data_IF_026132461799
#
_entry.id   IF_026132461799
#
_cell.length_a   1.000
_cell.length_b   1.000
_cell.length_c   1.000
_cell.angle_alpha   90.00
_cell.angle_beta   90.00
_cell.angle_gamma   90.00
#
_symmetry.space_group_name_H-M   'P 1'
#
loop_
_entity.id
_entity.type
_entity.pdbx_description
1 polymer ?
#
# COMPACT_ATOMS: atom_id res chain seq x y z
N UNK A 1 57.17 -70.59 -2.05
CA UNK A 1 57.22 -70.63 -3.45
C UNK A 1 56.12 -70.68 -4.36
N UNK A 2 55.89 -69.97 -5.08
CA UNK A 2 54.92 -69.70 -6.05
C UNK A 2 53.53 -68.62 -5.54
N UNK A 3 53.81 -67.55 -5.59
CA UNK A 3 52.97 -66.34 -5.87
C UNK A 3 51.48 -66.66 -6.38
N UNK A 4 50.47 -66.56 -6.20
CA UNK A 4 49.14 -66.30 -6.67
C UNK A 4 48.62 -65.32 -6.64
N UNK A 5 48.61 -64.15 -7.45
CA UNK A 5 47.96 -62.21 -8.34
C UNK A 5 47.27 -63.18 -8.23
N UNK A 6 45.94 -62.06 -7.32
CA UNK A 6 44.17 -62.06 -7.36
C UNK A 6 44.43 -60.76 -8.38
N UNK A 7 43.88 -61.09 -9.62
CA UNK A 7 43.25 -59.35 -9.95
C UNK A 7 41.95 -59.31 -9.63
N UNK A 8 41.55 -58.50 -9.12
CA UNK A 8 40.21 -57.77 -8.88
C UNK A 8 39.64 -56.80 -9.81
N UNK A 9 38.67 -57.09 -10.72
CA UNK A 9 38.63 -56.06 -11.68
C UNK A 9 37.01 -55.16 -10.85
N UNK A 10 38.01 -53.83 -10.90
CA UNK A 10 36.74 -52.83 -10.06
C UNK A 10 35.55 -52.48 -11.16
N UNK A 11 34.65 -53.41 -11.28
CA UNK A 11 33.84 -52.89 -12.38
C UNK A 11 33.11 -51.61 -11.92
N UNK A 12 33.66 -50.02 -12.47
CA UNK A 12 32.93 -48.97 -11.93
C UNK A 12 31.11 -48.74 -12.76
N UNK A 13 30.11 -48.80 -11.96
CA UNK A 13 29.09 -48.80 -12.34
C UNK A 13 28.86 -46.82 -12.67
N UNK A 14 28.85 -46.44 -13.90
CA UNK A 14 28.37 -44.84 -14.35
C UNK A 14 26.85 -44.63 -13.78
N UNK A 15 26.32 -44.43 -12.45
CA UNK A 15 25.42 -43.70 -12.40
C UNK A 15 25.17 -42.11 -13.10
N UNK A 16 24.39 -42.55 -14.43
CA UNK A 16 24.12 -41.48 -14.69
C UNK A 16 22.73 -40.87 -13.84
N UNK A 17 22.93 -39.96 -12.98
CA UNK A 17 22.52 -39.18 -11.93
C UNK A 17 22.02 -37.97 -12.91
N UNK A 18 20.46 -38.36 -13.72
CA UNK A 18 19.83 -37.24 -14.35
C UNK A 18 20.07 -36.01 -13.34
N UNK A 19 20.66 -34.73 -13.53
CA UNK A 19 20.06 -33.50 -12.28
C UNK A 19 18.66 -33.33 -12.90
N UNK A 20 18.33 -33.45 -11.92
CA UNK A 20 16.65 -32.76 -12.24
C UNK A 20 17.02 -31.50 -12.02
N UNK A 21 17.14 -30.34 -12.65
CA UNK A 21 17.64 -29.42 -12.24
C UNK A 21 15.68 -28.82 -11.64
N UNK A 22 15.51 -28.86 -10.98
CA UNK A 22 14.76 -27.55 -9.95
C UNK A 22 14.52 -26.64 -10.26
N UNK A 23 13.51 -26.30 -10.49
CA UNK A 23 13.36 -24.87 -11.72
C UNK A 23 14.13 -24.08 -10.95
N UNK A 24 14.67 -22.81 -11.73
CA UNK A 24 14.88 -21.57 -10.72
C UNK A 24 13.72 -20.78 -10.50
N UNK A 25 14.08 -20.09 -8.85
CA UNK A 25 12.61 -19.43 -8.81
C UNK A 25 11.95 -18.41 -9.97
N UNK A 26 12.97 -17.88 -11.12
CA UNK A 26 12.31 -17.19 -11.89
C UNK A 26 11.40 -17.99 -13.26
N UNK A 27 12.19 -19.14 -12.94
CA UNK A 27 11.31 -20.06 -13.88
C UNK A 27 10.01 -20.78 -13.60
N UNK A 28 10.02 -20.49 -12.72
CA UNK A 28 8.74 -20.99 -11.95
C UNK A 28 7.57 -19.52 -11.65
N UNK A 29 7.94 -18.58 -11.40
CA UNK A 29 7.29 -17.33 -11.58
C UNK A 29 6.68 -17.06 -12.85
N UNK A 30 7.47 -17.04 -14.04
CA UNK A 30 6.99 -17.33 -15.34
C UNK A 30 5.63 -17.96 -15.84
N UNK A 31 5.54 -19.23 -14.91
CA UNK A 31 4.13 -19.67 -15.24
C UNK A 31 2.69 -19.15 -14.74
N UNK A 32 2.79 -18.27 -14.31
CA UNK A 32 1.87 -17.31 -13.34
C UNK A 32 1.74 -16.13 -14.55
N UNK A 33 2.28 -15.96 -15.26
CA UNK A 33 1.81 -14.78 -16.00
C UNK A 33 1.22 -15.47 -16.97
N UNK A 34 0.44 -14.84 -17.39
CA UNK A 34 -0.77 -15.04 -18.40
C UNK A 34 -1.08 -14.34 -19.21
N UNK A 35 -0.54 -13.98 -20.35
CA UNK A 35 -0.75 -12.51 -21.21
C UNK A 35 -1.91 -12.63 -21.74
N UNK A 36 -2.08 -13.43 -22.06
CA UNK A 36 -3.30 -14.19 -23.37
C UNK A 36 -4.71 -13.94 -22.87
N UNK A 37 -4.72 -13.69 -21.39
CA UNK A 37 -5.86 -13.47 -20.71
C UNK A 37 -6.18 -11.79 -20.81
N UNK A 38 -5.08 -10.91 -21.14
CA UNK A 38 -5.49 -9.53 -21.50
C UNK A 38 -5.27 -8.90 -22.47
N UNK A 39 -5.86 -8.06 -22.61
CA UNK A 39 -5.31 -6.99 -23.98
C UNK A 39 -3.81 -5.90 -23.62
N UNK A 40 -3.72 -5.13 -24.63
CA UNK A 40 -2.85 -4.30 -24.71
C UNK A 40 -3.73 -3.20 -23.53
N UNK A 41 -2.65 -2.61 -23.12
CA UNK A 41 -3.39 -0.86 -22.37
C UNK A 41 -3.11 -0.23 -22.86
N UNK A 42 -4.17 0.66 -22.56
CA UNK A 42 -4.62 2.06 -23.21
C UNK A 42 -3.56 2.81 -23.15
N UNK A 43 -3.04 3.00 -22.00
CA UNK A 43 -2.43 4.20 -21.34
C UNK A 43 -0.93 3.39 -21.24
N UNK A 44 0.30 4.24 -21.71
CA UNK A 44 1.35 3.98 -21.53
C UNK A 44 1.91 3.53 -19.82
N UNK A 45 2.26 1.99 -20.14
CA UNK A 45 2.62 1.67 -18.35
C UNK A 45 4.24 1.81 -18.05
N UNK A 46 4.68 2.73 -17.74
CA UNK A 46 6.39 3.28 -17.53
C UNK A 46 6.56 3.77 -16.32
N UNK A 47 7.62 3.08 -15.55
CA UNK A 47 7.77 4.11 -14.29
C UNK A 47 9.02 5.08 -14.67
N UNK A 48 9.40 5.16 -15.84
CA UNK A 48 10.68 5.80 -16.14
C UNK A 48 10.55 7.30 -15.77
N UNK A 49 9.28 7.77 -15.99
CA UNK A 49 9.12 9.00 -15.14
C UNK A 49 9.11 9.34 -13.96
N UNK A 50 9.15 8.62 -13.16
CA UNK A 50 8.05 8.48 -11.91
C UNK A 50 9.18 9.89 -10.61
N UNK A 51 10.36 9.79 -11.10
CA UNK A 51 11.50 10.88 -10.39
C UNK A 51 11.67 11.96 -11.37
N UNK A 52 11.03 11.91 -12.42
CA UNK A 52 11.55 13.24 -13.35
C UNK A 52 10.89 14.58 -12.70
N UNK A 53 12.08 15.75 -12.76
CA UNK A 53 11.97 16.81 -12.31
C UNK A 53 11.00 17.55 -13.51
N UNK A 54 10.54 18.16 -13.01
CA UNK A 54 10.37 19.48 -14.33
C UNK A 54 10.63 21.13 -13.98
N UNK A 55 10.57 21.95 -14.99
CA UNK A 55 11.17 23.43 -14.59
C UNK A 55 10.69 23.76 -13.44
N UNK A 56 9.19 23.74 -13.24
CA UNK A 56 8.79 24.35 -11.63
C UNK A 56 9.52 23.71 -10.77
N UNK A 57 9.12 22.75 -10.70
CA UNK A 57 10.60 21.98 -9.60
C UNK A 57 11.72 22.52 -9.72
N UNK A 58 12.75 22.81 -10.71
CA UNK A 58 14.09 23.08 -10.31
C UNK A 58 13.85 24.82 -10.04
N UNK A 59 13.15 25.62 -10.86
CA UNK A 59 12.63 27.29 -10.17
C UNK A 59 12.60 26.95 -8.70
N UNK A 60 12.35 26.06 -8.14
CA UNK A 60 11.60 26.15 -6.40
C UNK A 60 13.22 26.00 -6.21
N UNK A 61 13.36 24.59 -6.21
CA UNK A 61 15.33 24.52 -5.52
C UNK A 61 16.07 26.01 -5.86
N UNK A 62 16.23 26.65 -6.90
CA UNK A 62 17.12 27.76 -7.60
C UNK A 62 17.08 28.95 -6.86
N UNK A 63 15.18 29.51 -6.88
CA UNK A 63 14.58 30.64 -6.31
C UNK A 63 13.89 30.44 -5.05
N UNK A 64 12.82 29.56 -4.97
CA UNK A 64 12.28 30.54 -3.46
C UNK A 64 12.70 29.66 -2.51
N UNK A 65 13.29 28.36 -2.05
CA UNK A 65 13.87 27.98 -1.48
C UNK A 65 15.24 28.20 -0.95
N UNK A 66 16.31 28.87 -1.91
CA UNK A 66 17.60 28.90 -2.35
C UNK A 66 18.39 29.85 -0.43
N UNK A 67 17.45 31.07 -0.23
CA UNK A 67 17.59 31.42 0.65
C UNK A 67 17.33 30.63 1.92
N UNK A 68 16.53 29.75 2.38
CA UNK A 68 16.66 28.52 3.49
C UNK A 68 17.85 28.26 3.10
N UNK A 69 17.87 27.40 1.75
CA UNK A 69 19.23 25.98 1.58
C UNK A 69 20.80 27.03 2.22
N UNK A 70 20.92 28.09 1.97
CA UNK A 70 22.33 28.76 2.30
C UNK A 70 22.34 29.29 4.03
N UNK A 71 20.51 30.11 4.28
CA UNK A 71 20.99 30.13 5.82
C UNK A 71 21.30 29.13 6.29
N UNK A 72 20.79 27.49 6.55
CA UNK A 72 20.16 27.23 7.29
C UNK A 72 21.01 25.94 6.78
N UNK A 73 21.81 25.81 5.55
CA UNK A 73 22.27 24.56 5.35
C UNK A 73 21.67 24.01 4.10
N UNK A 74 22.23 23.34 3.39
CA UNK A 74 21.35 22.50 2.05
C UNK A 74 20.12 21.03 2.84
N UNK A 75 20.61 20.39 3.91
CA UNK A 75 19.76 19.41 4.63
C UNK A 75 18.55 20.27 5.14
N UNK A 76 18.95 21.15 6.24
CA UNK A 76 18.32 21.89 7.00
C UNK A 76 17.25 22.39 6.63
N UNK A 77 17.61 23.37 5.49
CA UNK A 77 16.69 24.20 4.50
C UNK A 77 15.52 23.59 3.83
N UNK A 78 16.23 22.85 2.85
CA UNK A 78 15.31 21.65 2.58
C UNK A 78 14.48 20.71 3.05
N UNK A 79 14.65 20.22 4.24
CA UNK A 79 13.54 19.65 5.11
C UNK A 79 12.40 20.50 5.87
N UNK A 80 13.44 21.95 6.17
CA UNK A 80 12.21 22.97 6.89
C UNK A 80 11.44 23.62 5.59
N UNK A 81 11.61 23.23 4.70
CA UNK A 81 11.00 24.02 3.18
C UNK A 81 9.45 22.85 2.83
N UNK A 82 9.59 21.43 3.97
CA UNK A 82 8.07 20.85 3.71
C UNK A 82 7.74 21.56 5.03
N UNK A 83 7.94 22.18 5.85
CA UNK A 83 7.52 22.54 7.17
C UNK A 83 5.72 23.34 6.73
N UNK A 84 5.02 23.19 7.66
CA UNK A 84 3.21 23.60 7.21
C UNK A 84 3.16 25.26 7.42
N UNK A 85 4.09 25.65 7.64
CA UNK A 85 4.20 27.55 8.08
C UNK A 85 5.18 27.97 6.96
N UNK A 86 6.04 27.93 6.05
CA UNK A 86 6.32 28.41 5.62
C UNK A 86 6.61 27.83 3.86
N UNK A 87 6.73 26.40 3.75
CA UNK A 87 7.01 25.46 2.72
C UNK A 87 6.46 25.14 1.89
N UNK A 88 5.90 24.28 1.07
CA UNK A 88 5.37 23.52 -0.05
C UNK A 88 3.91 23.38 0.84
N UNK A 89 2.66 23.99 0.86
CA UNK A 89 0.98 23.85 1.22
C UNK A 89 0.81 22.60 0.59
N UNK A 90 1.15 21.48 1.14
CA UNK A 90 1.05 20.22 0.62
C UNK A 90 -0.22 19.32 0.86
N UNK A 91 -1.51 18.98 0.29
CA UNK A 91 -2.79 18.41 0.40
C UNK A 91 -2.57 16.92 0.57
N UNK A 92 -3.05 16.01 1.53
CA UNK A 92 -2.96 14.48 1.56
C UNK A 92 -4.30 14.14 0.28
N UNK A 93 -3.62 13.67 -0.76
CA UNK A 93 -4.62 12.93 -1.58
C UNK A 93 -4.31 11.61 -1.73
N UNK A 94 -5.59 10.57 -1.92
CA UNK A 94 -5.28 9.34 -1.56
C UNK A 94 -6.02 9.03 -2.95
N UNK A 95 -6.56 9.82 -3.76
CA UNK A 95 -7.38 9.20 -4.96
C UNK A 95 -6.54 8.65 -6.35
N UNK A 96 -5.12 9.00 -6.05
CA UNK A 96 -4.19 8.59 -7.24
C UNK A 96 -2.79 9.09 -7.20
N UNK A 97 -2.17 7.68 -7.25
CA UNK A 97 -0.86 7.75 -7.31
C UNK A 97 0.18 8.78 -8.16
N UNK A 98 0.70 9.70 -7.88
CA UNK A 98 1.33 11.05 -8.92
C UNK A 98 2.76 10.58 -8.99
N UNK A 99 3.35 11.10 -10.21
CA UNK A 99 4.71 11.39 -9.95
C UNK A 99 5.26 12.35 -9.37
N UNK A 100 6.61 12.56 -9.29
CA UNK A 100 6.90 13.43 -8.71
C UNK A 100 6.57 14.82 -8.95
N UNK A 101 6.67 15.37 -10.20
CA UNK A 101 6.29 16.25 -11.16
C UNK A 101 4.90 16.78 -11.23
N UNK A 102 3.94 15.40 -10.80
CA UNK A 102 2.41 15.74 -10.64
C UNK A 102 2.17 16.11 -9.65
N UNK A 103 3.00 15.34 -8.20
CA UNK A 103 2.83 15.77 -6.63
C UNK A 103 2.99 17.05 -6.68
N UNK A 104 3.90 17.08 -7.11
CA UNK A 104 4.28 19.28 -7.27
C UNK A 104 3.49 20.37 -8.04
N UNK A 105 3.20 19.63 -9.23
CA UNK A 105 2.44 20.77 -9.73
C UNK A 105 0.74 21.18 -9.18
N UNK A 106 0.43 19.98 -8.27
CA UNK A 106 -0.89 19.97 -7.76
C UNK A 106 -1.31 20.04 -6.61
N UNK A 107 0.24 20.27 -5.73
CA UNK A 107 0.36 20.67 -4.38
C UNK A 107 -0.19 19.37 -3.37
N UNK A 108 -0.39 18.12 -4.08
CA UNK A 108 -1.15 17.35 -3.52
C UNK A 108 -0.57 15.63 -3.81
N UNK A 109 -0.80 14.69 -2.94
CA UNK A 109 -0.90 12.95 -2.83
C UNK A 109 -0.72 12.51 -2.15
N UNK A 110 -0.83 11.34 -2.31
CA UNK A 110 -0.76 10.13 -1.11
C UNK A 110 0.50 10.18 -0.58
N UNK A 111 1.21 9.02 0.39
CA UNK A 111 2.17 9.62 1.20
C UNK A 111 3.43 9.25 -0.19
N UNK A 112 2.92 8.23 -0.83
CA UNK A 112 4.23 7.27 -1.30
C UNK A 112 4.41 8.66 -2.27
N UNK A 113 3.51 9.56 -3.34
CA UNK A 113 3.49 10.20 -4.22
C UNK A 113 4.49 11.75 -3.76
N UNK A 114 4.33 12.19 -2.76
CA UNK A 114 4.79 12.79 -1.78
C UNK A 114 6.63 12.43 -1.47
N UNK A 115 6.68 11.45 -0.83
CA UNK A 115 7.89 10.81 -1.18
C UNK A 115 8.63 10.90 -2.36
N UNK A 116 8.09 10.11 -3.03
CA UNK A 116 8.43 10.27 -4.31
C UNK A 116 8.67 11.56 -5.05
N UNK A 117 8.30 12.82 -4.70
CA UNK A 117 8.52 14.65 -5.14
C UNK A 117 9.85 14.74 -3.97
N UNK A 118 9.71 14.38 -2.91
CA UNK A 118 10.37 14.80 -2.01
C UNK A 118 12.03 14.33 -2.31
N UNK A 119 12.13 12.82 -2.77
CA UNK A 119 13.42 12.22 -3.23
C UNK A 119 13.44 12.91 -4.47
N UNK A 120 12.70 13.06 -5.57
CA UNK A 120 13.17 13.60 -6.77
C UNK A 120 14.14 15.03 -6.37
N UNK A 121 13.76 16.11 -5.40
CA UNK A 121 14.02 17.20 -5.26
C UNK A 121 15.35 16.76 -4.15
N UNK A 122 15.29 16.36 -3.40
CA UNK A 122 16.55 15.69 -2.81
C UNK A 122 17.87 15.09 -3.47
N UNK A 123 17.51 14.40 -4.26
CA UNK A 123 18.24 13.92 -5.65
C UNK A 123 19.05 15.32 -6.69
N UNK A 124 18.33 16.25 -6.59
CA UNK A 124 18.92 17.55 -7.68
C UNK A 124 19.77 17.93 -6.86
N UNK A 125 19.38 18.18 -5.66
CA UNK A 125 20.91 18.66 -4.63
C UNK A 125 21.71 18.31 -3.80
N UNK A 126 21.48 16.80 -4.37
CA UNK A 126 22.83 15.67 -4.27
C UNK A 126 22.74 15.36 -2.83
N UNK A 127 21.34 15.51 -1.73
CA UNK A 127 21.55 15.10 -0.75
C UNK A 127 21.33 13.63 -0.29
N UNK A 128 22.30 12.70 0.61
CA UNK A 128 21.68 11.43 0.29
C UNK A 128 20.66 11.28 1.17
N UNK A 129 19.87 10.06 0.76
CA UNK A 129 18.81 9.67 1.47
C UNK A 129 18.44 8.67 1.54
N UNK A 130 17.22 7.50 2.33
CA UNK A 130 16.83 6.65 2.15
C UNK A 130 15.22 6.27 2.53
N UNK A 131 14.47 5.68 1.92
CA UNK A 131 13.00 5.31 1.77
C UNK A 131 12.94 4.15 3.60
N UNK A 132 11.69 4.85 4.00
CA UNK A 132 11.42 3.49 5.40
C UNK A 132 10.06 3.68 4.95
N UNK A 133 9.84 2.17 5.09
CA UNK A 133 8.51 1.55 5.29
C UNK A 133 8.12 1.10 6.75
N UNK A 134 6.94 1.20 7.13
CA UNK A 134 6.36 1.01 8.64
C UNK A 134 5.95 -0.37 8.39
N UNK A 135 6.57 -0.87 9.09
CA UNK A 135 6.52 -2.69 9.52
C UNK A 135 4.88 -3.29 9.83
N UNK A 136 4.51 -2.72 10.84
CA UNK A 136 2.91 -2.92 11.69
C UNK A 136 1.52 -1.98 11.19
N UNK A 137 2.32 -0.75 10.55
CA UNK A 137 0.83 -0.61 10.19
C UNK A 137 0.54 -0.70 9.04
N UNK A 138 -0.28 -1.26 8.54
CA UNK A 138 -1.34 -1.32 7.25
C UNK A 138 -2.42 0.22 7.02
N UNK A 139 -1.79 0.72 6.52
CA UNK A 139 -3.33 2.03 5.86
C UNK A 139 -4.78 0.99 5.46
N UNK A 140 -5.21 0.95 5.93
CA UNK A 140 -6.38 0.35 5.19
C UNK A 140 -7.34 0.95 4.38
N UNK A 141 -7.24 0.92 3.38
CA UNK A 141 -9.03 2.06 2.36
C UNK A 141 -9.47 0.86 1.69
N UNK A 142 -10.72 0.92 1.65
CA UNK A 142 -11.39 0.58 0.82
C UNK A 142 -12.45 1.25 -0.49
N UNK A 143 -12.33 0.46 -1.29
CA UNK A 143 -13.18 1.22 -2.80
C UNK A 143 -13.93 -0.45 -3.26
N UNK A 144 -15.21 0.03 -2.75
CA UNK A 144 -16.46 -1.08 -3.04
C UNK A 144 -16.35 -2.32 -2.37
N UNK A 145 -16.15 -3.17 -2.88
CA UNK A 145 -15.41 -4.51 -2.11
C UNK A 145 -14.24 -5.12 -2.12
N UNK A 146 -13.10 -4.17 -2.13
CA UNK A 146 -11.85 -4.82 -2.27
C UNK A 146 -11.23 -3.57 -1.55
N UNK A 147 -10.34 -4.68 -0.35
CA UNK A 147 -9.61 -4.21 0.47
C UNK A 147 -8.25 -3.66 -0.09
N UNK A 148 -7.85 -2.24 0.14
CA UNK A 148 -6.41 -1.98 -0.31
C UNK A 148 -5.55 -1.41 0.72
N UNK A 149 -4.57 -2.79 0.96
CA UNK A 149 -3.91 -1.99 2.21
C UNK A 149 -2.09 -1.59 1.60
N UNK A 150 -2.24 -0.22 1.73
CA UNK A 150 -0.81 0.24 1.19
C UNK A 150 -0.23 0.75 2.80
N UNK A 151 1.13 0.11 2.53
CA UNK A 151 2.34 -0.07 3.28
C UNK A 151 2.10 1.96 3.71
N UNK A 152 2.50 2.30 4.39
CA UNK A 152 3.00 3.82 4.67
C UNK A 152 4.57 3.83 4.45
N UNK A 153 5.03 4.75 3.72
CA UNK A 153 6.46 5.26 3.36
C UNK A 153 6.71 6.51 3.64
N UNK A 154 7.95 6.76 4.05
CA UNK A 154 8.73 8.05 4.62
C UNK A 154 9.73 7.99 3.81
N UNK A 155 10.84 9.08 4.47
CA UNK A 155 11.95 9.65 3.58
C UNK A 155 13.06 10.38 4.59
N UNK A 156 14.07 9.70 4.80
CA UNK A 156 14.83 10.08 5.59
C UNK A 156 16.07 10.96 4.85
N UNK A 157 15.98 11.70 4.99
CA UNK A 157 17.30 13.00 4.72
C UNK A 157 18.85 12.70 4.85
N UNK A 158 19.79 12.90 4.79
CA UNK A 158 20.64 12.43 5.46
C UNK A 158 21.77 11.21 5.55
N UNK A 159 22.86 10.84 5.47
CA UNK A 159 23.42 9.61 5.82
C UNK A 159 23.09 8.55 7.28
N UNK A 160 23.10 7.75 7.12
CA UNK A 160 22.32 6.66 7.89
C UNK A 160 23.92 6.93 8.92
N UNK A 161 23.45 6.70 10.31
CA UNK A 161 24.17 7.29 11.40
C UNK A 161 25.51 6.28 11.84
N UNK A 162 25.68 4.78 11.41
CA UNK A 162 26.46 3.84 11.15
C UNK A 162 26.97 3.89 10.15
N UNK A 163 26.64 5.13 8.68
CA UNK A 163 27.64 5.46 7.80
C UNK A 163 28.43 6.63 7.97
N UNK A 164 27.87 7.45 9.14
CA UNK A 164 28.40 8.58 9.28
C UNK A 164 30.02 8.55 9.69
N UNK A 165 30.98 9.18 8.96
CA UNK A 165 32.32 9.15 8.85
C UNK A 165 33.28 10.76 9.52
N UNK A 166 32.18 11.11 10.13
CA UNK A 166 32.73 12.60 10.72
C UNK A 166 31.44 13.01 11.73
N UNK A 167 32.06 13.95 13.08
CA UNK A 167 31.72 14.18 13.42
C UNK A 167 30.50 15.29 13.58
N UNK A 168 30.76 16.00 11.86
CA UNK A 168 30.44 16.89 11.25
C UNK A 168 29.17 16.67 10.42
N UNK A 169 29.13 15.07 10.19
CA UNK A 169 27.81 14.66 8.95
C UNK A 169 26.46 14.93 10.26
N UNK A 170 25.32 15.58 9.62
CA UNK A 170 24.35 16.26 10.26
C UNK A 170 23.58 14.97 10.29
N UNK A 171 22.53 14.80 11.82
CA UNK A 171 21.74 13.61 12.16
C UNK A 171 20.87 13.57 11.17
N UNK A 172 20.80 12.10 11.12
CA UNK A 172 19.39 12.20 9.61
C UNK A 172 18.21 12.97 10.31
N UNK A 173 17.59 13.59 9.10
CA UNK A 173 15.75 14.03 9.30
C UNK A 173 14.87 13.49 8.31
N UNK A 174 14.09 12.57 9.53
CA UNK A 174 12.61 12.03 9.03
C UNK A 174 11.86 12.88 8.18
N UNK A 175 11.16 12.87 6.66
CA UNK A 175 10.14 13.52 6.56
C UNK A 175 9.10 12.42 6.36
N UNK A 176 7.96 12.93 7.13
CA UNK A 176 6.71 12.05 7.36
C UNK A 176 5.52 13.06 6.99
N UNK A 177 4.73 12.61 5.61
CA UNK A 177 3.41 12.96 5.40
C UNK A 177 2.06 12.31 6.08
N UNK A 178 2.33 11.57 7.22
CA UNK A 178 1.14 11.65 7.89
C UNK A 178 1.21 12.44 8.93
N UNK A 179 -0.19 12.60 10.22
CA UNK A 179 -0.21 13.23 11.60
C UNK A 179 0.72 12.87 12.61
N UNK A 180 1.66 13.77 13.25
CA UNK A 180 2.28 13.82 14.10
C UNK A 180 2.02 12.60 15.18
N UNK A 181 0.99 12.61 15.64
CA UNK A 181 0.84 11.53 16.41
C UNK A 181 0.63 10.01 15.75
N UNK A 182 0.41 9.62 14.62
CA UNK A 182 0.41 8.42 14.32
C UNK A 182 2.04 7.79 13.69
N UNK A 183 3.14 8.74 13.60
CA UNK A 183 4.65 8.44 12.64
C UNK A 183 4.70 8.20 14.25
N UNK A 184 4.40 8.72 15.55
CA UNK A 184 5.76 8.44 16.70
C UNK A 184 5.36 7.04 17.28
N UNK A 185 3.95 6.09 16.73
CA UNK A 185 3.66 4.60 16.62
C UNK A 185 4.79 3.82 15.76
N UNK A 186 5.21 4.13 14.68
CA UNK A 186 5.70 4.01 14.02
C UNK A 186 6.76 2.98 13.57
N UNK A 187 7.32 1.86 13.66
CA UNK A 187 8.55 1.41 13.51
C UNK A 187 8.78 1.02 11.71
N UNK A 188 10.01 1.68 11.11
CA UNK A 188 9.88 1.55 9.59
C UNK A 188 11.11 1.20 9.27
N UNK A 189 11.49 -0.17 8.35
CA UNK A 189 12.16 -0.68 7.60
C UNK A 189 12.52 0.31 6.63
N UNK A 190 13.80 -0.03 6.21
CA UNK A 190 14.48 0.85 5.11
C UNK A 190 14.06 -0.43 4.07
N UNK A 191 14.18 0.28 2.81
CA UNK A 191 13.69 -0.52 1.29
C UNK A 191 14.28 0.23 0.54
N UNK A 192 14.83 -0.85 -0.80
CA UNK A 192 15.05 -0.32 -1.72
C UNK A 192 14.60 0.70 -2.46
N UNK A 193 14.96 1.65 -3.76
CA UNK A 193 14.56 2.29 -4.96
C UNK A 193 13.28 1.10 -5.26
N UNK A 194 13.83 0.39 -6.03
CA UNK A 194 13.30 -0.80 -6.36
C UNK A 194 11.91 -1.31 -5.75
N UNK A 195 12.10 -1.27 -4.45
CA UNK A 195 10.49 -1.26 -4.16
C UNK A 195 9.54 -0.32 -4.27
N UNK A 196 10.09 1.37 -3.70
CA UNK A 196 9.72 1.97 -4.00
C UNK A 196 8.98 1.92 -5.41
N UNK A 197 9.45 1.89 -6.77
CA UNK A 197 9.04 1.81 -7.92
C UNK A 197 8.07 0.71 -8.22
N UNK A 198 7.68 -0.47 -7.54
CA UNK A 198 7.02 -1.73 -7.50
C UNK A 198 6.09 -1.05 -6.30
N UNK A 199 6.02 -0.05 -5.55
CA UNK A 199 4.72 0.55 -4.33
C UNK A 199 3.78 0.93 -5.27
N UNK A 200 4.78 2.36 -6.33
CA UNK A 200 4.50 2.76 -7.57
C UNK A 200 3.23 2.29 -8.14
N UNK A 201 4.04 1.41 -9.16
CA UNK A 201 2.97 0.53 -10.17
C UNK A 201 2.22 -0.33 -9.44
N UNK A 202 2.10 -1.04 -8.13
CA UNK A 202 1.38 -1.53 -7.48
C UNK A 202 0.21 -0.61 -7.10
N UNK A 203 0.18 0.56 -6.78
CA UNK A 203 -1.17 1.41 -6.89
C UNK A 203 -1.52 1.88 -7.90
N UNK A 204 -1.06 1.82 -8.73
CA UNK A 204 -1.15 2.09 -10.87
C UNK A 204 -2.27 1.00 -10.82
N UNK A 205 -1.64 -0.32 -10.77
CA UNK A 205 -2.65 -1.50 -10.90
C UNK A 205 -4.02 -1.71 -10.31
N UNK A 206 -3.84 -1.25 -8.63
CA UNK A 206 -4.70 -1.17 -7.45
C UNK A 206 -6.02 -0.36 -8.35
N UNK A 207 -5.95 1.52 -8.56
CA UNK A 207 -6.51 2.22 -9.17
C UNK A 207 -6.89 1.71 -10.53
N UNK A 208 -6.13 0.64 -11.99
CA UNK A 208 -6.61 0.05 -12.46
C UNK A 208 -8.04 -0.96 -12.41
N UNK A 209 -7.81 -1.64 -11.12
CA UNK A 209 -9.01 -2.65 -10.70
C UNK A 209 -10.52 -1.78 -10.53
N UNK A 210 -9.74 -0.59 -9.80
CA UNK A 210 -11.29 0.22 -8.86
C UNK A 210 -12.27 1.05 -10.37
N UNK A 211 -10.95 1.09 -11.51
CA UNK A 211 -11.39 1.83 -12.70
C UNK A 211 -11.91 1.01 -13.33
N UNK A 212 -12.14 -0.27 -13.01
CA UNK A 212 -12.20 -1.47 -14.18
C UNK A 212 -11.69 -1.98 -15.44
N UNK A 213 -10.38 -1.18 -15.50
CA UNK A 213 -9.81 -1.00 -16.59
C UNK A 213 -8.44 -2.57 -16.47
N UNK A 214 -9.06 -3.38 -16.64
CA UNK A 214 -8.27 -4.23 -16.08
C UNK A 214 -7.02 -5.09 -17.07
N UNK A 215 -6.62 -4.59 -18.11
CA UNK A 215 -5.63 -4.64 -19.00
C UNK A 215 -4.82 -3.85 -18.72
N UNK A 216 -4.99 -2.92 -17.89
CA UNK A 216 -3.80 -1.64 -17.80
C UNK A 216 -3.78 -2.31 -16.09
N UNK A 217 -4.36 -2.57 -15.04
CA UNK A 217 -4.17 -3.52 -14.27
C UNK A 217 -2.90 -4.70 -14.45
N UNK A 218 -3.03 -5.33 -15.15
CA UNK A 218 -2.36 -6.13 -15.12
C UNK A 218 -1.17 -5.79 -15.81
N UNK A 219 -0.87 -5.38 -16.64
CA UNK A 219 0.54 -4.55 -16.92
C UNK A 219 0.98 -4.10 -15.73
N UNK A 220 0.19 -3.02 -14.96
CA UNK A 220 1.13 -1.99 -13.75
C UNK A 220 1.41 -3.62 -13.35
N UNK A 221 0.50 -4.17 -12.84
CA UNK A 221 0.96 -5.96 -11.69
C UNK A 221 2.44 -6.18 -12.09
N UNK A 222 2.44 -6.12 -13.20
CA UNK A 222 3.96 -6.76 -13.88
C UNK A 222 4.88 -6.25 -13.85
N UNK A 223 4.86 -4.42 -14.29
CA UNK A 223 5.41 -3.69 -14.24
C UNK A 223 5.98 -3.40 -12.50
N UNK A 224 5.37 -3.97 -11.13
CA UNK A 224 5.70 -3.91 -10.10
C UNK A 224 6.75 -4.77 -9.94
N UNK A 225 6.03 -5.99 -10.48
CA UNK A 225 7.18 -7.26 -9.92
C UNK A 225 8.31 -6.74 -10.90
N UNK A 226 8.60 -6.73 -11.92
CA UNK A 226 10.07 -6.19 -12.34
C UNK A 226 10.62 -5.62 -11.82
N UNK A 227 9.92 -4.53 -11.24
CA UNK A 227 11.70 -3.84 -9.86
C UNK A 227 11.76 -4.57 -8.88
N UNK A 228 10.43 -5.06 -8.19
CA UNK A 228 10.79 -6.12 -6.89
C UNK A 228 10.01 -6.99 -7.24
N UNK A 229 10.37 -8.72 -7.75
CA UNK A 229 9.37 -9.92 -7.44
C UNK A 229 9.24 -10.78 -6.64
N UNK A 230 9.97 -9.85 -5.14
CA UNK A 230 9.59 -10.47 -3.67
C UNK A 230 8.57 -9.65 -3.04
N UNK A 231 7.77 -8.60 -3.93
CA UNK A 231 6.72 -7.32 -3.55
C UNK A 231 5.35 -8.14 -3.52
N UNK A 232 5.26 -8.70 -2.18
CA UNK A 232 3.67 -9.84 -2.66
C UNK A 232 2.65 -9.26 -2.52
N UNK A 233 2.98 -8.11 -2.26
CA UNK A 233 1.50 -7.27 -2.59
C UNK A 233 1.17 -7.02 -4.21
N UNK A 234 2.06 -6.80 -4.90
CA UNK A 234 2.12 -7.01 -6.09
C UNK A 234 1.30 -7.94 -6.88
N UNK A 235 2.16 -9.58 -6.50
CA UNK A 235 1.32 -10.67 -7.09
C UNK A 235 0.11 -10.79 -6.25
N UNK A 236 -0.30 -10.22 -4.91
CA UNK A 236 -1.91 -10.22 -4.28
C UNK A 236 -2.48 -9.27 -5.51
N UNK A 237 -1.97 -8.31 -6.15
CA UNK A 237 -2.74 -7.26 -6.74
C UNK A 237 -3.24 -7.86 -8.31
N UNK A 238 -2.02 -8.99 -8.68
CA UNK A 238 -2.19 -9.78 -9.78
C UNK A 238 -2.93 -10.41 -10.05
N UNK A 239 -3.14 -11.49 -9.02
CA UNK A 239 -4.20 -12.70 -8.31
C UNK A 239 -5.42 -11.71 -8.52
N UNK A 240 -5.74 -10.86 -7.66
CA UNK A 240 -6.96 -9.90 -8.01
C UNK A 240 -7.47 -9.38 -9.42
N UNK A 241 -6.70 -8.79 -10.23
CA UNK A 241 -7.14 -8.76 -11.77
C UNK A 241 -7.10 -10.07 -12.52
N UNK A 242 -6.43 -11.23 -11.93
CA UNK A 242 -7.09 -12.44 -12.20
C UNK A 242 -8.52 -12.59 -12.42
N UNK A 243 -8.73 -12.52 -10.80
CA UNK A 243 -10.07 -12.96 -10.23
C UNK A 243 -11.06 -11.57 -10.91
N UNK A 244 -10.97 -10.49 -11.36
CA UNK A 244 -11.98 -9.57 -11.69
C UNK A 244 -11.73 -10.07 -13.26
N UNK A 245 -11.12 -10.32 -13.84
CA UNK A 245 -10.95 -11.11 -15.24
C UNK A 245 -12.15 -12.47 -15.11
N UNK A 246 -11.94 -12.88 -14.69
CA UNK A 246 -12.99 -14.54 -14.05
C UNK A 246 -12.22 -15.39 -14.07
N UNK A 247 -10.79 -15.11 -14.12
CA UNK A 247 -9.50 -15.97 -14.06
C UNK A 247 -9.54 -17.10 -12.84
N UNK A 248 -10.21 -17.45 -12.23
CA UNK A 248 -10.07 -17.90 -10.81
C UNK A 248 -8.95 -18.67 -10.76
N UNK A 249 -8.81 -19.71 -11.73
CA UNK A 249 -7.81 -20.33 -11.74
C UNK A 249 -6.44 -19.93 -11.90
N UNK A 250 -5.91 -18.77 -12.36
CA UNK A 250 -4.80 -18.73 -12.34
C UNK A 250 -4.54 -17.28 -11.41
N UNK A 251 -5.94 -16.65 -10.66
CA UNK A 251 -5.86 -16.05 -9.01
C UNK A 251 -5.47 -16.81 -8.38
N UNK A 252 -5.76 -18.46 -8.42
CA UNK A 252 -5.50 -18.94 -7.50
C UNK A 252 -3.92 -19.30 -7.06
N UNK A 253 -3.35 -19.80 -7.76
CA UNK A 253 -2.01 -20.03 -8.29
C UNK A 253 -1.17 -18.89 -8.31
N UNK A 254 -1.53 -17.88 -8.11
CA UNK A 254 -0.25 -16.49 -7.61
C UNK A 254 -0.90 -16.35 -6.15
N UNK A 255 -2.34 -16.72 -5.35
CA UNK A 255 -2.35 -16.70 -4.17
C UNK A 255 -1.80 -17.58 -3.34
N UNK A 256 -1.58 -18.75 -4.10
CA UNK A 256 -1.05 -20.04 -3.17
C UNK A 256 0.32 -19.90 -3.28
N UNK A 257 1.37 -19.23 -4.93
CA UNK A 257 2.82 -18.81 -4.79
C UNK A 257 2.99 -17.77 -3.53
N UNK A 258 2.24 -16.78 -3.66
CA UNK A 258 2.43 -15.04 -2.29
C UNK A 258 2.37 -16.21 -0.87
N UNK A 259 1.47 -16.92 -0.66
CA UNK A 259 1.54 -17.81 0.51
C UNK A 259 2.45 -18.43 0.86
N UNK A 260 3.10 -19.42 -0.17
CA UNK A 260 4.11 -20.69 -0.09
C UNK A 260 5.59 -19.57 -0.14
N UNK A 261 5.87 -18.44 -0.45
CA UNK A 261 7.02 -18.23 -0.88
C UNK A 261 6.99 -17.12 -0.18
N UNK A 262 6.54 -16.03 0.10
CA UNK A 262 6.60 -14.79 0.09
C UNK A 262 5.99 -14.29 1.89
N UNK A 263 4.69 -14.56 1.78
CA UNK A 263 3.66 -14.34 3.01
C UNK A 263 2.83 -14.68 3.38
N UNK A 264 2.88 -15.99 4.24
CA UNK A 264 2.52 -17.46 4.82
C UNK A 264 1.34 -17.33 5.80
N UNK A 265 1.33 -15.78 5.93
CA UNK A 265 0.65 -15.12 6.93
C UNK A 265 -0.44 -14.15 6.45
N UNK A 266 -0.16 -13.56 5.23
CA UNK A 266 -1.12 -12.51 4.97
C UNK A 266 -2.52 -12.48 4.26
N UNK A 267 -3.18 -11.97 5.76
CA UNK A 267 -4.64 -12.25 5.64
C UNK A 267 -5.47 -11.68 4.37
N UNK A 268 -4.77 -10.98 3.19
CA UNK A 268 -5.60 -10.18 2.62
C UNK A 268 -4.93 -11.48 1.11
N UNK A 269 -4.18 -11.97 1.36
CA UNK A 269 -4.31 -13.16 0.28
C UNK A 269 -4.94 -14.39 0.53
N UNK A 270 -4.88 -14.39 1.66
CA UNK A 270 -5.41 -15.72 1.96
C UNK A 270 -6.96 -15.67 2.20
N UNK A 271 -7.74 -14.63 2.30
CA UNK A 271 -9.33 -13.90 1.63
C UNK A 271 -9.49 -13.76 0.47
N UNK A 272 -8.15 -13.48 -0.37
CA UNK A 272 -8.75 -13.05 -1.65
C UNK A 272 -8.29 -14.81 -2.39
N UNK A 273 -7.36 -15.84 -1.98
CA UNK A 273 -7.37 -17.48 -2.01
C UNK A 273 -8.86 -17.99 -1.68
N UNK A 274 -9.56 -17.45 -0.55
CA UNK A 274 -10.31 -18.30 -0.72
C UNK A 274 -11.62 -18.33 -1.72
N UNK A 275 -12.08 -16.65 -1.83
CA UNK A 275 -12.44 -15.96 -2.69
C UNK A 275 -12.63 -17.12 -3.87
N UNK A 276 -11.30 -17.37 -4.55
CA UNK A 276 -10.98 -18.01 -5.63
C UNK A 276 -11.50 -19.32 -5.89
N UNK A 277 -11.00 -20.44 -4.34
CA UNK A 277 -11.51 -21.56 -4.04
C UNK A 277 -12.81 -21.31 -4.35
N UNK A 278 -13.42 -20.63 -3.99
CA UNK A 278 -15.24 -20.48 -3.90
C UNK A 278 -15.72 -20.78 -5.58
N UNK A 279 -15.00 -19.57 -6.71
CA UNK A 279 -15.25 -19.44 -7.15
C UNK A 279 -14.87 -20.80 -8.78
N UNK A 280 -13.77 -21.28 -8.21
CA UNK A 280 -13.75 -23.01 -8.73
C UNK A 280 -14.55 -23.87 -7.85
N UNK A 281 -15.73 -23.91 -6.55
CA UNK A 281 -16.19 -25.10 -6.51
C UNK A 281 -15.43 -25.78 -5.25
N UNK A 282 -14.05 -25.58 -4.93
CA UNK A 282 -13.43 -26.09 -4.17
C UNK A 282 -13.89 -25.45 -2.43
N UNK A 283 -14.97 -25.66 -2.30
CA UNK A 283 -15.39 -25.16 -0.76
C UNK A 283 -15.00 -25.30 0.62
N UNK A 284 -14.83 -26.93 0.49
CA UNK A 284 -13.86 -27.36 1.34
C UNK A 284 -12.49 -26.64 1.67
N UNK A 285 -11.98 -26.47 0.48
CA UNK A 285 -10.52 -25.44 1.00
C UNK A 285 -10.82 -24.36 1.33
N UNK A 286 -11.81 -23.59 0.67
CA UNK A 286 -11.95 -22.33 0.89
C UNK A 286 -12.22 -22.39 2.65
N UNK A 287 -13.20 -22.90 2.91
CA UNK A 287 -13.55 -23.18 4.41
C UNK A 287 -12.26 -23.33 5.56
N UNK A 288 -10.93 -24.31 5.04
CA UNK A 288 -9.91 -24.28 5.38
C UNK A 288 -9.37 -22.39 5.53
N UNK A 289 -9.23 -22.40 4.76
CA UNK A 289 -8.77 -20.91 4.39
C UNK A 289 -9.40 -19.87 5.70
N UNK A 290 -10.73 -19.81 5.38
CA UNK A 290 -11.34 -19.37 6.16
C UNK A 290 -10.66 -19.62 8.07
N UNK A 291 -11.01 -20.97 8.28
CA UNK A 291 -10.45 -21.28 9.45
C UNK A 291 -9.14 -20.41 9.80
N UNK A 292 -8.17 -20.90 9.24
CA UNK A 292 -6.38 -20.57 9.18
C UNK A 292 -6.56 -18.70 9.41
N UNK A 293 -7.63 -18.07 8.32
CA UNK A 293 -7.67 -16.68 8.54
C UNK A 293 -8.46 -16.46 10.14
N UNK A 294 -9.42 -16.93 10.64
CA UNK A 294 -9.89 -16.53 12.33
C UNK A 294 -8.61 -16.72 13.24
N UNK A 295 -8.28 -17.62 13.36
CA UNK A 295 -6.88 -18.27 13.49
C UNK A 295 -5.60 -17.09 13.87
N UNK A 296 -5.86 -16.02 12.63
CA UNK A 296 -4.42 -15.42 12.70
C UNK A 296 -4.95 -14.04 13.07
N UNK A 297 -5.90 -14.02 12.91
CA UNK A 297 -6.58 -12.57 12.61
C UNK A 297 -8.40 -12.63 12.53
N UNK A 298 -8.99 -12.89 14.54
CA UNK A 298 -10.10 -13.31 15.10
C UNK A 298 -10.73 -11.76 14.51
N UNK A 299 -10.69 -10.70 13.98
CA UNK A 299 -10.90 -9.54 13.70
C UNK A 299 -10.54 -8.98 12.75
N UNK A 300 -10.75 -9.60 11.39
CA UNK A 300 -10.06 -8.63 10.70
C UNK A 300 -10.53 -7.25 10.58
N UNK A 301 -9.62 -6.08 9.20
CA UNK A 301 -10.09 -5.38 9.03
C UNK A 301 -11.74 -4.72 8.38
N UNK A 302 -12.40 -3.69 9.19
CA UNK A 302 -13.46 -4.07 8.61
C UNK A 302 -14.83 -5.09 9.58
N UNK A 303 -14.42 -5.64 9.86
CA UNK A 303 -15.00 -6.60 11.10
C UNK A 303 -16.46 -6.09 11.55
N UNK A 304 -15.93 -5.46 12.60
CA UNK A 304 -17.34 -4.62 13.02
C UNK A 304 -17.52 -3.87 12.49
N UNK A 305 -17.77 -3.01 11.23
CA UNK A 305 -17.92 -2.18 10.36
C UNK A 305 -18.98 -3.20 9.91
N UNK A 306 -18.67 -4.18 9.01
CA UNK A 306 -19.82 -5.46 8.25
C UNK A 306 -21.14 -5.45 9.38
N UNK A 307 -20.59 -5.86 10.58
CA UNK A 307 -21.35 -6.26 11.77
C UNK A 307 -22.40 -5.11 11.94
N UNK A 308 -21.95 -3.67 12.49
CA UNK A 308 -22.44 -2.48 12.57
C UNK A 308 -23.52 -2.16 10.97
N UNK A 309 -22.81 -2.33 10.08
CA UNK A 309 -24.07 -2.42 9.03
C UNK A 309 -25.17 -3.28 8.31
N UNK A 310 -25.04 -4.83 9.29
CA UNK A 310 -25.95 -5.64 9.26
C UNK A 310 -26.82 -4.98 10.52
N UNK A 311 -26.76 -4.82 11.62
CA UNK A 311 -27.82 -4.20 12.39
C UNK A 311 -27.78 -2.55 12.35
N UNK A 312 -27.65 -2.28 11.67
CA UNK A 312 -28.18 -0.83 10.84
C UNK A 312 -29.69 -1.37 9.78
N UNK A 313 -29.42 -2.26 9.31
CA UNK A 313 -30.01 -2.63 8.06
C UNK A 313 -31.63 -3.36 8.69
N UNK A 314 -31.06 -3.87 10.40
CA UNK A 314 -31.92 -4.61 10.98
C UNK A 314 -32.90 -3.73 11.80
N UNK A 315 -32.22 -1.92 11.79
CA UNK A 315 -33.12 -1.35 12.78
C UNK A 315 -32.25 -0.96 14.01
N UNK A 316 -31.32 -2.09 14.44
CA UNK A 316 -31.04 -1.91 15.99
C UNK A 316 -29.64 -0.69 15.57
N UNK A 317 -29.80 0.63 15.87
CA UNK A 317 -28.59 1.46 15.71
C UNK A 317 -28.23 1.08 17.24
N UNK A 318 -28.67 1.10 18.26
CA UNK A 318 -27.75 0.79 19.51
C UNK A 318 -26.62 -0.14 19.07
N UNK A 319 -26.80 -1.33 18.54
CA UNK A 319 -25.71 -2.27 18.22
C UNK A 319 -24.62 -1.92 16.92
N UNK A 320 -25.25 -1.15 16.55
CA UNK A 320 -24.62 -0.48 14.54
C UNK A 320 -23.40 0.59 15.27
N UNK A 321 -24.33 1.50 16.55
CA UNK A 321 -23.04 2.50 17.50
C UNK A 321 -21.73 1.59 17.83
N UNK A 322 -22.51 0.88 18.60
CA UNK A 322 -21.23 -0.28 19.81
C UNK A 322 -20.25 -0.58 18.59
N UNK A 323 -20.69 -1.77 17.52
CA UNK A 323 -19.57 -2.44 16.70
C UNK A 323 -19.00 -1.02 15.87
N UNK A 324 -19.40 -0.05 15.66
CA UNK A 324 -18.80 1.28 14.58
C UNK A 324 -17.78 1.96 15.58
N UNK A 325 -18.38 2.15 16.94
CA UNK A 325 -16.83 2.52 18.09
C UNK A 325 -15.99 1.69 18.34
N UNK A 326 -16.12 0.43 17.81
CA UNK A 326 -14.98 -0.70 17.92
C UNK A 326 -14.34 -0.52 17.17
N UNK A 327 -15.02 -0.18 15.42
CA UNK A 327 -14.12 0.39 14.49
C UNK A 327 -13.10 1.32 14.78
N UNK A 328 -14.20 2.07 14.89
CA UNK A 328 -13.14 3.67 15.72
C UNK A 328 -11.74 3.51 16.10
N UNK A 329 -12.25 2.91 17.65
CA UNK A 329 -10.91 2.70 18.02
C UNK A 329 -9.91 1.89 17.72
N UNK A 330 -10.07 0.96 16.83
CA UNK A 330 -9.05 0.52 16.12
C UNK A 330 -8.51 1.25 15.02
N UNK A 331 -9.10 1.99 14.13
CA UNK A 331 -8.87 2.89 12.88
C UNK A 331 -9.28 4.58 13.04
N UNK A 332 -9.10 5.10 13.73
CA UNK A 332 -9.91 6.46 14.00
C UNK A 332 -9.10 7.29 12.82
N UNK A 333 -8.41 7.54 12.09
CA UNK A 333 -7.64 7.94 10.71
C UNK A 333 -9.34 7.56 10.09
N UNK A 334 -9.92 6.68 9.49
CA UNK A 334 -11.14 5.99 8.73
C UNK A 334 -12.58 7.17 8.90
N UNK A 335 -12.32 7.79 7.48
CA UNK A 335 -13.31 8.78 7.75
C UNK A 335 -14.97 8.11 7.67
N UNK A 336 -15.30 6.93 7.08
CA UNK A 336 -16.21 5.67 6.76
C UNK A 336 -16.61 5.74 8.05
N UNK A 337 -15.85 5.11 8.92
CA UNK A 337 -16.10 4.78 10.28
C UNK A 337 -16.64 6.10 11.14
N UNK A 338 -16.11 6.94 11.25
CA UNK A 338 -16.84 8.28 11.79
C UNK A 338 -18.05 8.42 11.12
N UNK A 339 -18.16 8.59 10.01
CA UNK A 339 -19.48 8.50 9.23
C UNK A 339 -20.83 7.72 9.65
N UNK A 340 -20.35 6.40 9.62
CA UNK A 340 -21.47 5.12 10.09
C UNK A 340 -21.69 5.52 11.54
N UNK A 341 -20.87 5.82 12.07
CA UNK A 341 -20.99 6.38 13.88
C UNK A 341 -21.65 6.99 14.04
N UNK A 342 -21.41 8.47 13.10
CA UNK A 342 -22.63 9.42 12.97
C UNK A 342 -23.58 9.27 12.68
N UNK A 343 -24.36 8.43 11.64
CA UNK A 343 -25.50 7.84 11.18
C UNK A 343 -26.17 6.73 12.11
N UNK A 344 -25.46 6.09 12.94
CA UNK A 344 -25.83 5.23 14.04
C UNK A 344 -26.17 6.43 14.98
N UNK A 345 -25.65 6.96 15.62
CA UNK A 345 -25.50 8.09 16.78
C UNK A 345 -27.15 8.98 16.86
N UNK A 346 -26.74 9.57 15.13
CA UNK A 346 -28.03 10.05 14.76
C UNK A 346 -29.61 9.25 14.99
N UNK A 347 -29.97 8.42 14.72
CA UNK A 347 -30.79 7.50 14.48
C UNK A 347 -30.93 7.56 16.43
N UNK A 348 -30.31 6.93 17.10
CA UNK A 348 -30.53 7.65 18.49
C UNK A 348 -31.31 8.60 18.84
N UNK A 349 -30.84 9.20 18.45
CA UNK A 349 -31.94 10.73 19.05
C UNK A 349 -30.13 11.57 19.28
N UNK A 350 -28.77 11.05 19.10
CA UNK A 350 -27.78 11.70 19.62
C UNK A 350 -27.42 12.57 18.54
N UNK A 351 -28.16 13.49 18.39
CA UNK A 351 -27.83 14.58 17.28
C UNK A 351 -26.09 15.54 18.00
N UNK A 352 -25.87 15.78 18.90
CA UNK A 352 -24.65 16.34 19.42
C UNK A 352 -23.21 15.29 19.17
N UNK A 353 -23.79 14.09 19.53
CA UNK A 353 -22.77 12.70 19.36
C UNK A 353 -22.62 13.01 17.48
N UNK A 354 -23.42 12.77 16.80
CA UNK A 354 -23.69 12.54 15.59
C UNK A 354 -22.64 13.66 14.42
N UNK A 355 -22.76 15.00 15.15
CA UNK A 355 -21.84 15.59 14.78
C UNK A 355 -20.52 15.97 14.76
N UNK A 356 -20.32 15.76 16.00
CA UNK A 356 -18.94 15.25 16.35
C UNK A 356 -18.07 14.18 15.25
N UNK A 357 -18.79 13.04 15.12
CA UNK A 357 -18.62 11.68 14.34
C UNK A 357 -18.49 12.39 12.94
N UNK A 358 -19.51 13.09 12.15
CA UNK A 358 -19.17 13.85 10.92
C UNK A 358 -18.16 15.14 10.68
N UNK A 359 -17.51 15.64 11.74
CA UNK A 359 -17.34 16.92 11.88
C UNK A 359 -15.48 16.20 12.01
N UNK A 360 -15.31 14.86 12.32
CA UNK A 360 -14.46 13.54 12.14
C UNK A 360 -14.01 12.99 10.91
N UNK A 361 -14.95 12.94 10.06
CA UNK A 361 -14.81 12.01 9.37
C UNK A 361 -14.61 13.15 7.60
N UNK A 362 -15.20 14.58 7.87
CA UNK A 362 -14.37 15.55 7.37
C UNK A 362 -13.20 15.95 7.80
N UNK A 363 -12.77 15.75 8.74
CA UNK A 363 -11.59 15.90 8.73
C UNK A 363 -10.21 15.16 8.55
N UNK A 364 -10.87 13.87 8.52
CA UNK A 364 -10.16 12.44 7.97
C UNK A 364 -10.30 12.20 6.33
N UNK A 365 -11.24 13.07 5.75
CA UNK A 365 -11.17 12.69 4.62
C UNK A 365 -10.21 12.60 3.81
N UNK A 366 -9.84 11.70 2.99
CA UNK A 366 -8.46 11.48 2.01
C UNK A 366 -8.68 12.00 0.64
N UNK A 367 -10.12 12.34 0.36
CA UNK A 367 -10.27 12.62 -1.37
C UNK A 367 -11.15 13.66 -1.13
N UNK A 368 -11.11 14.32 -2.20
CA UNK A 368 -12.04 15.47 -2.38
C UNK A 368 -13.83 15.22 -2.24
N UNK A 369 -14.14 14.30 -2.94
CA UNK A 369 -15.35 13.64 -3.05
C UNK A 369 -15.76 13.23 -1.55
N UNK A 370 -15.33 12.74 -1.03
CA UNK A 370 -14.99 12.22 0.30
C UNK A 370 -15.51 13.53 1.53
N UNK A 371 -14.82 14.49 0.95
CA UNK A 371 -14.75 15.84 2.07
C UNK A 371 -15.81 16.21 1.62
N UNK A 372 -16.51 16.62 0.57
CA UNK A 372 -18.02 17.53 -0.20
C UNK A 372 -18.82 16.16 0.68
N UNK A 373 -19.01 15.16 0.72
CA UNK A 373 -20.20 14.39 0.97
C UNK A 373 -20.21 14.34 2.46
N UNK A 374 -19.31 14.27 3.17
CA UNK A 374 -19.47 14.19 4.93
C UNK A 374 -19.66 15.98 5.40
N UNK A 375 -19.23 16.95 4.86
CA UNK A 375 -19.25 17.93 5.14
C UNK A 375 -20.62 18.85 4.29
N UNK A 376 -21.27 17.73 3.74
CA UNK A 376 -22.96 18.48 3.33
C UNK A 376 -23.48 17.76 4.07
N UNK A 377 -23.08 16.49 4.74
CA UNK A 377 -24.16 15.78 5.69
C UNK A 377 -23.89 16.36 6.95
N UNK A 378 -22.68 17.03 7.60
CA UNK A 378 -22.30 17.75 8.77
C UNK A 378 -23.15 18.99 9.08
N UNK A 379 -23.16 19.37 7.60
CA UNK A 379 -24.22 21.06 7.35
C UNK A 379 -25.78 20.84 7.29
N UNK A 380 -26.10 19.68 6.92
CA UNK A 380 -27.21 19.23 7.15
C UNK A 380 -28.30 18.97 8.22
N UNK A 381 -27.39 18.17 9.36
CA UNK A 381 -27.37 18.00 10.79
C UNK A 381 -27.31 19.35 11.29
N UNK A 382 -26.86 20.34 11.10
CA UNK A 382 -26.93 21.63 11.43
C UNK A 382 -27.59 22.41 11.47
N UNK A 383 -28.61 22.39 10.06
CA UNK A 383 -29.80 22.91 9.99
C UNK A 383 -31.29 22.19 10.38
N UNK A 384 -30.56 21.34 10.36
CA UNK A 384 -32.04 20.05 11.11
C UNK A 384 -32.42 19.99 12.74
N UNK A 385 -31.22 20.91 13.93
CA UNK A 385 -31.35 20.88 14.88
C UNK A 385 -31.51 22.50 15.32
N UNK A 386 -32.47 23.37 14.45
CA UNK A 386 -32.87 24.59 14.73
C UNK A 386 -34.22 24.41 14.40
N UNK A 387 -34.75 24.46 15.90
CA UNK A 387 -35.82 24.20 16.14
C UNK A 387 -37.06 26.16 15.17
#
# INVERSE_FOLDING_TARGET
MRTLLATVALAVAALAGGCSHAPRPADAEAGLFHDAAFGPPTERVSTDDVFALNDAMRHYLRVEIAGALHAQGVQAGFVESFSRKQGLRLEYDSARTKTAAQAFDTRSGNCLSLVLMTAALARELGLPFHYGRAVLAELWSRHDDILFASGHINITIGRRLVDARSRLDLAPLTIDFLPPEEVRRLYTREIEEGTVLAMYANNRAAEAIAGQRLDEAYAWAREALRHDAAFASAWNTLGVAYLRRGEAGYAAAVFEHVLAALAARDTSTLSNLALAYVRLGRSAEAEALRTRLVAIEAEPPYHFFHLGMRALQAGDAAAASALFEREVARADYQPEFHHWLGVARWRLGDVAGARRELALAVANSSTRREHDLYAAKHAWLGSASRP
#
